data_IF_509754490546
#
_entry.id   IF_509754490546
#
_cell.length_a   1.000
_cell.length_b   1.000
_cell.length_c   1.000
_cell.angle_alpha   90.00
_cell.angle_beta   90.00
_cell.angle_gamma   90.00
#
_symmetry.space_group_name_H-M   'P 1'
#
loop_
_entity.id
_entity.type
_entity.pdbx_description
1 polymer ?
#
# COMPACT_ATOMS: atom_id res chain seq x y z
N UNK A 1 20.27 -2.09 21.54
CA UNK A 1 20.92 -2.72 20.36
C UNK A 1 19.41 -2.40 19.55
N UNK A 2 19.44 -1.33 19.03
CA UNK A 2 18.19 -0.96 18.46
C UNK A 2 17.81 -1.58 16.97
N UNK A 3 16.97 -2.47 16.54
CA UNK A 3 17.79 -3.45 15.24
C UNK A 3 16.91 -2.16 14.30
N UNK A 4 17.53 -2.18 13.18
CA UNK A 4 17.44 -1.86 11.89
C UNK A 4 15.84 -1.95 11.50
N UNK A 5 14.79 -0.94 11.44
CA UNK A 5 13.43 -1.51 10.62
C UNK A 5 13.51 -1.78 9.39
N UNK A 6 12.63 -3.00 9.39
CA UNK A 6 12.59 -3.25 7.74
C UNK A 6 12.30 -2.45 6.96
N UNK A 7 11.99 -1.55 7.47
CA UNK A 7 11.56 0.30 6.21
C UNK A 7 12.93 0.59 5.91
N UNK A 8 13.68 0.64 5.94
CA UNK A 8 15.34 0.83 5.41
C UNK A 8 15.46 0.41 4.28
N UNK A 9 15.30 -1.02 4.03
CA UNK A 9 15.09 -1.34 2.00
C UNK A 9 14.67 -1.12 0.78
N UNK A 10 15.03 0.17 0.34
CA UNK A 10 14.21 0.58 -0.90
C UNK A 10 14.22 -0.27 -2.09
N UNK A 11 14.70 -0.83 -2.06
CA UNK A 11 14.72 -2.62 -2.75
C UNK A 11 13.45 -3.27 -2.66
N UNK A 12 12.54 -2.87 -1.45
CA UNK A 12 11.53 -3.87 -1.14
C UNK A 12 10.08 -2.47 -1.69
N UNK A 13 10.48 -1.87 -0.69
CA UNK A 13 9.45 -0.46 -1.43
C UNK A 13 9.37 0.42 -2.92
N UNK A 14 10.54 -0.14 -3.17
CA UNK A 14 10.13 0.22 -4.92
C UNK A 14 9.66 -0.29 -5.98
N UNK A 15 9.45 -2.08 -5.41
CA UNK A 15 8.60 -2.75 -6.13
C UNK A 15 7.30 -3.35 -6.17
N UNK A 16 7.11 -2.62 -4.37
CA UNK A 16 5.72 -2.51 -3.79
C UNK A 16 4.74 -1.14 -5.20
N UNK A 17 5.28 -0.43 -5.15
CA UNK A 17 4.80 0.77 -5.37
C UNK A 17 4.96 1.10 -7.42
N UNK A 18 5.90 0.10 -8.17
CA UNK A 18 6.01 0.29 -9.24
C UNK A 18 4.50 -0.61 -9.42
N UNK A 19 4.28 -1.78 -8.90
CA UNK A 19 2.66 -2.74 -9.28
C UNK A 19 1.67 -1.16 -8.69
N UNK A 20 1.61 -0.55 -7.88
CA UNK A 20 0.45 0.60 -7.70
C UNK A 20 0.34 1.12 -8.30
N UNK A 21 1.57 1.72 -8.99
CA UNK A 21 1.72 2.76 -10.14
C UNK A 21 0.77 1.99 -11.30
N UNK A 22 0.83 0.73 -11.64
CA UNK A 22 0.27 0.19 -13.15
C UNK A 22 -0.57 0.10 -13.10
N UNK A 23 -1.36 -0.35 -11.72
CA UNK A 23 -2.45 -0.61 -11.23
C UNK A 23 -3.68 1.31 -11.39
N UNK A 24 -2.72 1.95 -11.09
CA UNK A 24 -3.49 2.92 -10.81
C UNK A 24 -3.47 3.68 -12.39
N UNK A 25 -2.55 3.51 -13.51
CA UNK A 25 -2.36 4.01 -14.62
C UNK A 25 -3.95 2.96 -15.42
N UNK A 26 -4.24 2.15 -15.48
CA UNK A 26 -5.17 0.87 -15.63
C UNK A 26 -6.56 1.71 -14.93
N UNK A 27 -6.43 1.96 -13.83
CA UNK A 27 -7.57 2.48 -13.30
C UNK A 27 -7.89 3.96 -14.04
N UNK A 28 -7.24 4.61 -14.20
CA UNK A 28 -7.16 5.94 -15.03
C UNK A 28 -7.54 5.61 -16.22
N UNK A 29 -7.32 4.72 -16.90
CA UNK A 29 -7.60 4.27 -18.28
C UNK A 29 -8.99 4.39 -18.31
N UNK A 30 -9.33 3.39 -17.76
CA UNK A 30 -10.71 2.85 -17.57
C UNK A 30 -11.81 4.27 -17.05
N UNK A 31 -11.56 4.83 -16.60
CA UNK A 31 -11.76 6.40 -16.26
C UNK A 31 -12.13 7.37 -17.22
N UNK A 32 -11.09 7.39 -18.01
CA UNK A 32 -10.80 8.48 -19.06
C UNK A 32 -11.70 7.88 -20.18
N UNK A 33 -11.62 6.47 -20.17
CA UNK A 33 -12.73 5.98 -21.34
C UNK A 33 -14.57 6.42 -20.78
N UNK A 34 -14.78 6.01 -19.42
CA UNK A 34 -15.57 5.97 -19.40
C UNK A 34 -16.11 7.66 -19.14
N UNK A 35 -15.24 8.80 -18.95
CA UNK A 35 -15.41 10.29 -18.89
C UNK A 35 -15.55 10.61 -20.45
N UNK A 36 -14.95 9.74 -21.26
CA UNK A 36 -15.64 10.30 -22.89
C UNK A 36 -16.48 9.36 -23.06
N UNK A 37 -17.19 8.27 -22.95
CA UNK A 37 -18.65 7.78 -23.33
C UNK A 37 -19.09 8.74 -22.51
N UNK A 38 -19.37 8.92 -21.06
CA UNK A 38 -20.76 10.00 -20.42
C UNK A 38 -20.43 11.42 -21.70
N UNK A 39 -19.57 11.99 -21.72
CA UNK A 39 -19.73 13.03 -22.58
C UNK A 39 -19.96 12.73 -23.96
N UNK A 40 -20.01 11.94 -24.74
CA UNK A 40 -20.27 11.92 -25.71
C UNK A 40 -21.63 11.46 -26.04
N UNK A 41 -21.89 10.86 -25.01
CA UNK A 41 -23.65 10.60 -24.55
C UNK A 41 -24.08 11.54 -24.97
N UNK A 42 -23.62 12.68 -23.38
CA UNK A 42 -24.65 14.14 -23.07
C UNK A 42 -23.98 15.02 -24.35
N UNK A 43 -23.43 14.74 -25.46
CA UNK A 43 -23.13 15.85 -26.73
C UNK A 43 -24.16 15.23 -27.50
N UNK A 44 -24.63 13.82 -27.91
CA UNK A 44 -25.60 13.44 -28.97
C UNK A 44 -26.94 13.87 -28.00
N UNK A 45 -27.35 14.25 -27.13
CA UNK A 45 -28.89 14.09 -26.60
C UNK A 45 -29.06 15.53 -26.20
N UNK A 46 -27.89 16.50 -26.28
CA UNK A 46 -28.24 17.60 -25.77
C UNK A 46 -27.55 19.23 -26.94
N UNK A 47 -28.53 19.82 -27.55
CA UNK A 47 -27.89 21.05 -28.69
C UNK A 47 -27.76 22.41 -28.44
N UNK A 48 -27.76 22.85 -26.96
CA UNK A 48 -27.93 24.24 -26.48
C UNK A 48 -27.52 24.10 -25.05
N UNK A 49 -25.82 23.66 -24.59
CA UNK A 49 -25.19 23.43 -23.07
C UNK A 49 -23.96 24.24 -23.39
N UNK A 50 -24.08 24.84 -22.21
CA UNK A 50 -22.43 25.90 -22.11
C UNK A 50 -21.44 24.88 -21.78
N UNK A 51 -20.21 25.27 -22.57
CA UNK A 51 -19.36 24.76 -22.49
C UNK A 51 -19.03 24.01 -20.79
N UNK A 52 -18.70 25.22 -20.29
CA UNK A 52 -18.77 24.62 -18.61
C UNK A 52 -19.65 23.49 -18.32
N UNK A 53 -20.71 23.18 -18.48
CA UNK A 53 -21.39 21.86 -17.90
C UNK A 53 -20.73 20.91 -18.31
N UNK A 54 -20.08 20.26 -19.31
CA UNK A 54 -19.07 19.22 -20.13
C UNK A 54 -17.60 19.18 -19.49
N UNK A 55 -17.30 20.53 -19.38
CA UNK A 55 -15.93 20.28 -18.24
C UNK A 55 -16.10 20.30 -16.70
N UNK A 56 -17.23 20.46 -15.99
CA UNK A 56 -17.95 20.46 -14.87
C UNK A 56 -17.86 19.05 -14.57
N UNK A 57 -18.69 18.21 -15.13
CA UNK A 57 -19.40 16.85 -15.09
C UNK A 57 -17.85 16.14 -15.25
N UNK A 58 -17.16 16.29 -16.38
CA UNK A 58 -16.17 15.76 -16.70
C UNK A 58 -15.23 15.31 -15.42
N UNK A 59 -14.54 16.38 -14.99
CA UNK A 59 -14.18 16.90 -13.70
C UNK A 59 -14.71 16.03 -12.44
N UNK A 60 -16.20 16.61 -12.50
CA UNK A 60 -16.93 15.98 -11.42
C UNK A 60 -16.89 14.39 -11.46
N UNK A 61 -17.16 13.65 -12.27
CA UNK A 61 -17.34 12.15 -12.51
C UNK A 61 -15.90 11.59 -12.53
N UNK A 62 -14.54 12.24 -13.23
CA UNK A 62 -13.00 12.03 -13.36
C UNK A 62 -12.61 11.80 -12.31
N UNK A 63 -12.42 13.04 -11.55
CA UNK A 63 -11.91 13.22 -10.19
C UNK A 63 -12.71 12.45 -8.78
N UNK A 64 -13.97 11.87 -8.79
CA UNK A 64 -14.21 11.42 -8.21
C UNK A 64 -14.39 9.73 -8.33
N UNK A 65 -14.23 9.02 -9.29
CA UNK A 65 -13.25 7.98 -9.71
C UNK A 65 -12.23 7.48 -9.71
N UNK A 66 -11.41 8.59 -9.87
CA UNK A 66 -9.91 9.19 -9.58
C UNK A 66 -9.35 8.54 -7.88
N UNK A 67 -10.62 9.54 -7.36
CA UNK A 67 -10.53 9.54 -5.97
C UNK A 67 -10.41 7.84 -5.26
N UNK A 68 -11.66 7.95 -5.66
CA UNK A 68 -11.58 6.02 -4.84
C UNK A 68 -11.14 5.33 -5.50
N UNK A 69 -10.40 5.10 -6.78
CA UNK A 69 -9.67 3.62 -6.65
C UNK A 69 -8.48 4.37 -6.14
N UNK A 70 -7.47 5.87 -6.04
CA UNK A 70 -6.72 6.00 -5.33
C UNK A 70 -6.74 5.31 -3.79
N UNK A 71 -7.96 5.68 -3.70
CA UNK A 71 -7.96 5.57 -1.57
C UNK A 71 -7.79 3.98 -1.76
N UNK A 72 -8.57 3.12 -2.25
CA UNK A 72 -8.70 1.74 -3.05
C UNK A 72 -7.16 1.00 -2.87
N UNK A 73 -6.66 1.67 -3.45
CA UNK A 73 -5.18 1.15 -3.90
C UNK A 73 -4.09 2.15 -2.92
N UNK A 74 -4.41 2.94 -1.83
CA UNK A 74 -3.63 3.09 -1.06
C UNK A 74 -3.95 2.21 0.37
N UNK A 75 -5.01 2.30 0.56
CA UNK A 75 -5.42 0.43 1.57
C UNK A 75 -5.06 -0.61 1.58
N UNK A 76 -5.00 -0.84 0.22
CA UNK A 76 -3.82 -2.04 -0.29
C UNK A 76 -1.95 -2.00 -0.52
N UNK A 77 -1.70 -0.73 -0.28
CA UNK A 77 -0.35 -0.62 0.66
C UNK A 77 -0.40 -0.72 1.54
N UNK A 78 -1.21 0.24 2.54
CA UNK A 78 -1.42 0.20 4.00
C UNK A 78 -0.91 -1.37 4.50
N UNK A 79 -1.77 -2.15 4.14
CA UNK A 79 -1.88 -3.60 4.26
C UNK A 79 -0.59 -4.47 3.69
N UNK A 80 0.12 -4.53 2.53
CA UNK A 80 0.84 -4.69 2.13
C UNK A 80 2.45 -4.50 2.56
N UNK A 81 2.62 -3.29 2.91
CA UNK A 81 3.80 -2.48 3.84
C UNK A 81 4.78 -3.46 5.06
N UNK A 82 4.07 -4.62 5.32
CA UNK A 82 4.96 -6.17 5.87
C UNK A 82 4.92 -5.76 7.46
N UNK A 83 3.86 -4.51 7.68
CA UNK A 83 3.71 -4.46 9.07
C UNK A 83 3.53 -6.05 9.57
N UNK A 84 2.79 -6.43 9.35
CA UNK A 84 1.99 -7.75 10.12
C UNK A 84 2.75 -9.01 10.08
N UNK A 85 3.63 -9.03 8.80
CA UNK A 85 4.85 -9.82 8.65
C UNK A 85 5.83 -9.98 9.47
N UNK A 86 6.40 -8.84 9.59
CA UNK A 86 7.27 -8.32 10.93
C UNK A 86 7.16 -8.94 12.22
N UNK A 87 5.62 -9.11 12.41
CA UNK A 87 5.14 -9.82 13.90
C UNK A 87 5.58 -11.06 13.90
N UNK A 88 5.32 -12.20 12.93
CA UNK A 88 5.70 -13.38 12.73
C UNK A 88 7.17 -13.42 12.98
N UNK A 89 8.14 -13.15 12.59
CA UNK A 89 9.80 -12.96 12.91
C UNK A 89 10.14 -13.06 14.36
N UNK A 90 9.24 -11.93 14.81
CA UNK A 90 9.58 -12.22 16.46
C UNK A 90 8.64 -12.90 17.49
N UNK A 91 7.90 -14.06 16.66
CA UNK A 91 7.45 -15.03 17.60
C UNK A 91 8.47 -16.40 17.24
N UNK A 92 9.08 -16.06 16.22
CA UNK A 92 10.26 -17.62 16.03
C UNK A 92 11.52 -17.36 16.37
N UNK A 93 11.82 -16.68 16.76
CA UNK A 93 12.94 -16.44 17.70
C UNK A 93 12.86 -17.57 18.84
N UNK A 94 13.39 -18.53 18.99
CA UNK A 94 13.95 -19.35 20.00
C UNK A 94 14.58 -18.22 21.02
N UNK A 95 14.25 -18.10 21.96
CA UNK A 95 15.07 -18.31 23.56
C UNK A 95 16.09 -18.61 22.88
N UNK A 96 17.11 -17.40 23.25
CA UNK A 96 18.41 -18.11 23.99
C UNK A 96 18.84 -19.25 24.34
N UNK A 97 20.17 -19.34 24.01
CA UNK A 97 19.86 -20.88 24.89
C UNK A 97 20.03 -20.83 26.35
N UNK A 98 19.23 -21.35 26.83
CA UNK A 98 19.47 -21.11 28.73
C UNK A 98 20.38 -21.25 28.96
N UNK A 99 21.16 -19.86 29.11
CA UNK A 99 22.62 -19.85 30.35
C UNK A 99 23.24 -21.93 31.03
N UNK A 100 24.00 -22.05 30.66
CA UNK A 100 23.89 -23.07 31.68
C UNK A 100 24.24 -23.44 32.72
N UNK A 101 23.54 -24.31 33.97
CA UNK A 101 23.21 -23.67 35.39
C UNK A 101 24.75 -23.87 35.89
N UNK A 102 24.87 -22.56 36.38
CA UNK A 102 25.85 -22.26 37.00
C UNK A 102 26.48 -23.49 37.92
N UNK A 103 27.04 -24.32 38.23
CA UNK A 103 27.58 -25.26 38.76
C UNK A 103 27.90 -25.28 39.56
N UNK A 104 27.31 -24.79 40.93
CA UNK A 104 27.59 -24.21 42.37
C UNK A 104 28.34 -25.61 42.90
N UNK A 105 28.42 -26.46 42.73
CA UNK A 105 29.01 -27.57 42.67
C UNK A 105 30.95 -27.53 43.11
N UNK A 106 31.12 -27.47 42.08
CA UNK A 106 32.65 -27.00 41.65
C UNK A 106 33.18 -26.20 43.26
N UNK A 107 32.90 -25.24 43.86
CA UNK A 107 33.16 -23.83 44.36
C UNK A 107 33.37 -24.66 46.19
N UNK A 108 32.65 -26.13 46.46
CA UNK A 108 33.31 -26.65 47.41
C UNK A 108 33.81 -27.61 47.85
N UNK A 109 35.45 -27.92 46.79
CA UNK A 109 36.59 -28.86 47.33
C UNK A 109 38.12 -28.16 46.86
N UNK A 110 37.96 -27.18 47.47
CA UNK A 110 39.48 -26.05 47.38
C UNK A 110 39.71 -25.73 48.91
N UNK A 111 39.48 -26.45 49.56
CA UNK A 111 39.49 -26.11 50.99
C UNK A 111 39.99 -27.36 51.70
#
# INVERSE_FOLDING_TARGET
MIGSSPLDDPKKATHAWARFRRLMWFMLSITVVTVVVALAVIYSQVEDVSPHFFIATALGIGLSMLLMSALMGLVFLSSGSGHDESVEDSRDKPDSPARPPLDRRKARWKD
#
